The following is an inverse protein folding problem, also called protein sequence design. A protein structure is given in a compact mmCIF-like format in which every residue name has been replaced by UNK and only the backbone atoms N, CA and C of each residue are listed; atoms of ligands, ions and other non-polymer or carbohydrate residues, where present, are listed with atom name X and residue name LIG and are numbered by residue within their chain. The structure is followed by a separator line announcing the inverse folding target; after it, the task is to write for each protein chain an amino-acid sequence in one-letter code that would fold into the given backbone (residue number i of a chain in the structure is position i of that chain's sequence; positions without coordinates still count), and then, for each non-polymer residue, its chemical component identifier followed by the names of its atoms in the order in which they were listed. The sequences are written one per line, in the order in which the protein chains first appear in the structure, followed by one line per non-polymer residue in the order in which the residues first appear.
data_IF_269406558082
#
_entry.id   IF_269406558082
#
_cell.length_a   1.000
_cell.length_b   1.000
_cell.length_c   1.000
_cell.angle_alpha   90.00
_cell.angle_beta   90.00
_cell.angle_gamma   90.00
#
_symmetry.space_group_name_H-M   'P 1'
#
loop_
_entity.id
_entity.type
_entity.pdbx_description
1 polymer ?
#
# COMPACT_ATOMS: atom_id res chain seq x y z
N UNK A 1 38.59 13.94 61.76
CA UNK A 1 38.52 13.37 60.36
C UNK A 1 37.34 12.75 60.21
N UNK A 2 36.37 12.86 60.17
CA UNK A 2 35.35 12.13 60.04
C UNK A 2 34.02 12.39 59.15
N UNK A 3 34.27 14.31 59.09
CA UNK A 3 33.27 15.36 58.78
C UNK A 3 33.10 15.16 57.07
N UNK A 4 33.72 14.50 56.60
CA UNK A 4 34.77 15.05 55.19
C UNK A 4 33.29 13.86 54.11
N UNK A 5 33.47 12.62 54.52
CA UNK A 5 33.16 11.78 53.68
C UNK A 5 31.79 11.43 53.81
N UNK A 6 30.50 12.30 54.86
CA UNK A 6 29.50 11.99 55.18
C UNK A 6 28.77 13.37 53.67
N UNK A 7 29.60 14.56 53.67
CA UNK A 7 29.05 15.43 52.46
C UNK A 7 29.12 14.92 51.33
N UNK A 8 30.14 14.27 50.65
CA UNK A 8 30.33 13.77 49.50
C UNK A 8 29.50 12.55 49.14
N UNK A 9 29.07 11.45 50.01
CA UNK A 9 28.29 10.14 49.94
C UNK A 9 26.38 10.73 50.20
N UNK A 10 26.27 11.34 50.89
CA UNK A 10 25.11 11.83 50.72
C UNK A 10 24.40 12.87 49.27
N UNK A 11 25.33 13.89 49.03
CA UNK A 11 25.38 14.06 47.40
C UNK A 11 25.33 13.18 46.36
N UNK A 12 26.14 12.33 46.47
CA UNK A 12 26.12 10.98 45.46
C UNK A 12 24.59 10.07 45.76
N UNK A 13 24.22 10.07 46.58
CA UNK A 13 23.41 9.01 46.62
C UNK A 13 21.78 10.04 46.59
N UNK A 14 21.98 11.46 46.66
CA UNK A 14 20.83 12.31 46.29
C UNK A 14 20.81 12.20 44.56
N UNK A 15 21.89 12.43 44.51
CA UNK A 15 22.43 12.32 42.72
C UNK A 15 21.60 11.15 41.64
N UNK A 16 21.90 9.96 42.23
CA UNK A 16 21.33 8.45 41.90
C UNK A 16 20.03 8.33 42.04
N UNK A 17 19.61 8.80 43.30
CA UNK A 17 17.86 8.82 43.44
C UNK A 17 17.07 9.34 42.51
N UNK A 18 17.61 10.99 42.51
CA UNK A 18 17.49 11.97 41.22
C UNK A 18 17.35 11.07 39.70
N UNK A 19 18.39 10.70 39.36
CA UNK A 19 18.13 10.24 38.08
C UNK A 19 17.59 8.90 37.97
N UNK A 20 17.39 7.90 38.64
CA UNK A 20 16.96 7.04 39.00
C UNK A 20 15.19 7.50 39.06
N UNK A 21 14.97 7.80 39.56
CA UNK A 21 13.39 8.89 39.46
C UNK A 21 13.08 9.62 38.35
N UNK A 22 13.85 9.72 37.29
CA UNK A 22 13.82 10.79 36.26
C UNK A 22 13.68 9.45 34.84
N UNK A 23 14.04 8.50 35.52
CA UNK A 23 14.50 6.93 34.46
C UNK A 23 12.90 6.79 34.72
N UNK A 24 12.34 6.77 35.68
CA UNK A 24 11.14 6.33 36.45
C UNK A 24 9.79 6.34 35.48
N UNK A 25 10.45 8.03 35.65
CA UNK A 25 8.84 9.16 34.67
C UNK A 25 8.51 8.68 33.04
N UNK A 26 9.92 8.38 32.73
CA UNK A 26 9.90 8.30 31.34
C UNK A 26 9.13 6.96 30.77
N UNK A 27 9.04 5.90 32.03
CA UNK A 27 8.51 4.76 31.15
C UNK A 27 6.98 4.57 31.36
N UNK A 28 6.38 5.86 32.00
CA UNK A 28 4.64 6.29 32.24
C UNK A 28 4.17 6.75 31.06
N UNK A 29 5.15 7.89 30.24
CA UNK A 29 4.88 8.28 29.38
C UNK A 29 4.44 7.04 28.21
N UNK A 30 3.50 7.33 27.72
CA UNK A 30 2.90 6.14 27.07
C UNK A 30 3.43 6.09 25.23
N UNK A 31 3.67 5.08 24.97
CA UNK A 31 4.66 5.33 23.75
C UNK A 31 3.17 5.24 22.65
N UNK A 32 2.69 6.38 22.46
CA UNK A 32 1.44 6.36 21.78
C UNK A 32 2.75 6.80 20.04
N UNK A 33 2.67 5.80 20.24
CA UNK A 33 3.15 5.10 18.43
C UNK A 33 2.08 5.53 17.64
N UNK A 34 2.08 6.42 17.03
CA UNK A 34 1.34 7.42 16.22
C UNK A 34 1.74 6.66 14.85
N UNK A 35 1.06 5.69 14.98
CA UNK A 35 1.29 4.73 13.48
C UNK A 35 1.32 6.04 11.94
N UNK A 36 2.46 5.72 11.63
CA UNK A 36 2.04 7.20 10.21
C UNK A 36 1.61 6.21 9.11
N UNK A 37 0.22 6.71 9.65
CA UNK A 37 -0.67 6.71 8.11
C UNK A 37 -0.21 7.00 7.04
N UNK A 38 -0.24 6.38 6.09
CA UNK A 38 0.46 6.47 4.76
C UNK A 38 -0.78 7.72 4.22
N UNK A 39 0.21 8.70 3.63
CA UNK A 39 -0.97 9.54 3.04
C UNK A 39 -1.74 8.85 1.87
N UNK A 40 -2.69 9.52 1.24
CA UNK A 40 -3.52 8.83 0.32
C UNK A 40 -3.05 8.86 -1.18
N UNK A 41 -1.97 9.82 -1.31
CA UNK A 41 -1.18 9.29 -2.43
C UNK A 41 0.40 8.52 -2.32
N UNK A 42 0.86 8.44 -1.02
CA UNK A 42 1.38 7.35 -1.05
C UNK A 42 0.95 5.94 -1.02
N UNK A 43 0.07 5.96 -0.47
CA UNK A 43 -0.99 4.35 -0.41
C UNK A 43 -1.09 3.80 -2.06
N UNK A 44 -1.57 5.24 -2.56
CA UNK A 44 -1.93 5.00 -4.42
C UNK A 44 -0.39 4.63 -4.88
N UNK A 45 0.55 5.17 -4.28
CA UNK A 45 2.06 4.88 -4.98
C UNK A 45 2.44 3.45 -5.02
N UNK A 46 2.28 3.39 -3.55
CA UNK A 46 2.52 1.63 -3.10
C UNK A 46 1.64 0.70 -3.54
N UNK A 47 0.40 1.08 -4.01
CA UNK A 47 -0.83 0.32 -4.34
C UNK A 47 -0.31 -0.02 -6.25
N UNK A 48 0.06 1.12 -6.85
CA UNK A 48 0.50 1.07 -8.34
C UNK A 48 1.90 0.31 -8.44
N UNK A 49 3.20 0.60 -7.55
CA UNK A 49 4.02 -0.55 -7.70
C UNK A 49 3.76 -1.97 -7.13
N UNK A 50 2.76 -2.39 -6.18
CA UNK A 50 2.37 -3.65 -6.40
C UNK A 50 1.63 -4.43 -7.72
N UNK A 51 0.64 -3.33 -8.15
CA UNK A 51 -0.05 -3.78 -9.35
C UNK A 51 1.05 -3.65 -10.81
N UNK A 52 2.33 -3.04 -10.97
CA UNK A 52 2.98 -3.35 -11.77
C UNK A 52 4.28 -4.64 -11.59
N UNK A 53 3.87 -4.91 -10.34
CA UNK A 53 4.81 -5.80 -10.09
C UNK A 53 4.28 -7.45 -10.47
N UNK A 54 3.11 -7.63 -10.21
CA UNK A 54 1.84 -8.34 -10.70
C UNK A 54 2.05 -8.84 -12.39
N UNK A 55 2.09 -8.06 -13.14
CA UNK A 55 1.78 -7.63 -14.03
C UNK A 55 2.99 -8.40 -14.90
N UNK A 56 4.65 -8.62 -14.09
CA UNK A 56 5.33 -9.16 -14.55
C UNK A 56 5.68 -10.62 -13.73
N UNK A 57 4.55 -11.08 -13.17
CA UNK A 57 5.22 -11.98 -12.39
C UNK A 57 4.18 -13.20 -12.62
N UNK A 58 3.43 -12.65 -13.46
CA UNK A 58 2.17 -14.02 -14.39
C UNK A 58 2.79 -13.94 -15.56
N UNK A 59 2.41 -15.46 -15.82
CA UNK A 59 2.81 -16.26 -17.31
C UNK A 59 1.41 -15.88 -18.39
N UNK A 60 1.42 -15.02 -18.93
CA UNK A 60 0.03 -14.63 -20.23
C UNK A 60 -0.06 -15.69 -21.16
N UNK A 61 -1.74 -16.14 -21.05
CA UNK A 61 -1.48 -17.06 -22.56
C UNK A 61 -0.65 -15.89 -23.72
N UNK A 62 -0.42 -16.51 -24.74
CA UNK A 62 -0.24 -15.75 -26.35
C UNK A 62 -1.75 -14.69 -26.87
N UNK A 63 -3.10 -15.30 -26.34
CA UNK A 63 -3.45 -14.73 -26.39
C UNK A 63 -4.35 -13.82 -25.90
N UNK A 64 -3.76 -13.91 -24.73
CA UNK A 64 -3.64 -11.90 -23.56
C UNK A 64 -3.82 -10.80 -24.49
N UNK A 65 -2.55 -10.85 -25.36
CA UNK A 65 -2.03 -9.41 -25.94
C UNK A 65 -1.87 -9.17 -27.70
N UNK A 66 -2.83 -8.60 -28.18
CA UNK A 66 -2.84 -8.01 -29.36
C UNK A 66 -1.32 -8.53 -30.34
N UNK A 67 -0.56 -8.18 -29.58
CA UNK A 67 0.43 -7.39 -30.13
C UNK A 67 1.72 -7.74 -28.75
N UNK A 68 3.43 -7.90 -28.93
CA UNK A 68 4.42 -7.40 -27.97
C UNK A 68 4.76 -6.12 -27.73
N UNK A 69 3.71 -4.97 -28.47
CA UNK A 69 4.49 -3.38 -28.10
C UNK A 69 2.32 -2.96 -27.30
N UNK A 70 1.97 -4.07 -27.40
CA UNK A 70 0.59 -3.66 -26.47
C UNK A 70 0.73 -3.12 -25.74
N UNK A 71 -0.39 -2.74 -24.99
CA UNK A 71 -0.28 -1.85 -23.19
C UNK A 71 -0.83 -2.93 -22.62
N UNK A 72 -0.25 -3.20 -20.87
CA UNK A 72 -1.22 -3.17 -19.94
C UNK A 72 -2.75 -2.49 -19.99
N UNK A 73 -3.45 -3.11 -19.81
CA UNK A 73 -4.84 -2.56 -19.57
C UNK A 73 -4.71 -3.29 -18.31
N UNK A 74 -4.73 -1.70 -17.38
CA UNK A 74 -5.58 -2.21 -15.73
C UNK A 74 -7.00 -1.43 -15.68
N UNK A 75 -7.84 -1.89 -15.09
CA UNK A 75 -8.71 -1.59 -15.04
C UNK A 75 -9.37 -1.28 -13.21
N UNK A 76 -9.88 -0.31 -13.37
CA UNK A 76 -10.30 -0.04 -12.00
C UNK A 76 -12.22 -0.17 -12.06
N UNK A 77 -12.34 -0.87 -10.77
CA UNK A 77 -14.01 -0.98 -10.63
C UNK A 77 -14.10 -0.56 -8.95
N UNK A 78 -14.94 0.39 -8.84
CA UNK A 78 -15.23 1.21 -7.90
C UNK A 78 -14.97 2.68 -7.50
N UNK A 79 -15.15 3.28 -6.64
CA UNK A 79 -14.39 4.63 -6.28
C UNK A 79 -13.02 4.90 -6.63
N UNK A 80 -12.56 5.06 -7.66
CA UNK A 80 -11.47 4.91 -7.56
C UNK A 80 -10.37 6.01 -6.72
N UNK A 81 -9.88 5.95 -5.74
CA UNK A 81 -8.99 7.32 -5.30
C UNK A 81 -8.10 7.62 -5.22
N UNK A 82 -7.59 7.14 -6.66
CA UNK A 82 -6.38 6.96 -6.90
C UNK A 82 -5.63 7.34 -8.88
N UNK A 83 -7.19 7.24 -8.99
CA UNK A 83 -6.70 7.86 -10.64
C UNK A 83 -6.07 8.54 -11.00
N UNK A 84 -5.73 9.28 -10.63
CA UNK A 84 -4.90 10.34 -11.15
C UNK A 84 -3.06 9.87 -10.93
N UNK A 85 -3.23 9.32 -9.59
CA UNK A 85 -1.81 8.89 -9.24
C UNK A 85 -1.02 7.74 -9.87
N UNK A 86 -2.49 6.58 -9.98
CA UNK A 86 -2.13 5.58 -11.11
C UNK A 86 -1.27 5.48 -12.43
N UNK A 87 -2.45 6.57 -13.01
CA UNK A 87 -2.15 7.05 -14.31
C UNK A 87 -0.94 8.04 -14.44
N UNK A 88 -0.26 8.22 -13.59
CA UNK A 88 1.01 9.09 -13.54
C UNK A 88 2.42 8.25 -13.19
N UNK A 89 1.91 7.44 -12.19
CA UNK A 89 2.90 6.55 -12.12
C UNK A 89 3.17 5.68 -12.81
N UNK A 90 1.94 4.83 -13.88
CA UNK A 90 2.02 4.46 -15.33
C UNK A 90 2.79 4.78 -16.14
N UNK A 91 2.91 6.20 -16.44
CA UNK A 91 3.44 7.02 -17.56
C UNK A 91 5.00 6.91 -16.78
N UNK A 92 6.05 6.76 -15.99
CA UNK A 92 7.08 7.14 -15.79
C UNK A 92 7.95 5.69 -15.00
N UNK A 93 6.95 4.33 -15.60
CA UNK A 93 8.19 3.56 -14.77
C UNK A 93 8.06 2.73 -16.20
N UNK A 94 9.59 2.05 -15.93
CA UNK A 94 9.84 0.92 -17.13
C UNK A 94 9.43 -0.02 -16.26
N UNK A 95 8.74 -0.57 -17.09
CA UNK A 95 8.34 -2.47 -17.16
C UNK A 95 8.54 -3.14 -18.61
N UNK A 96 7.97 -4.42 -18.13
CA UNK A 96 7.96 -5.35 -19.91
C UNK A 96 7.18 -4.71 -20.58
N UNK A 97 6.21 -3.92 -20.33
CA UNK A 97 5.84 -3.53 -21.41
C UNK A 97 4.56 -1.87 -20.81
N UNK A 98 4.13 -1.06 -21.69
CA UNK A 98 3.72 0.36 -20.88
C UNK A 98 2.20 -0.23 -20.15
N UNK A 99 1.78 0.77 -19.32
CA UNK A 99 0.94 0.27 -18.61
C UNK A 99 0.05 1.90 -18.88
N UNK A 100 -1.69 1.37 -19.19
CA UNK A 100 -2.91 2.11 -19.66
C UNK A 100 -3.62 2.07 -18.24
N UNK A 101 -4.14 3.01 -17.41
CA UNK A 101 -5.08 2.64 -16.44
C UNK A 101 -6.67 2.97 -17.34
N UNK A 102 -7.56 2.46 -17.16
CA UNK A 102 -8.86 2.56 -17.41
C UNK A 102 -9.76 2.46 -16.28
N UNK A 103 -10.62 3.57 -16.20
CA UNK A 103 -11.86 3.66 -14.78
C UNK A 103 -13.08 2.75 -16.04
N UNK A 104 -13.48 1.71 -15.06
CA UNK A 104 -14.81 0.70 -15.86
C UNK A 104 -15.76 1.22 -15.69
N UNK A 105 -16.51 1.75 -17.13
CA UNK A 105 -17.77 2.31 -17.07
C UNK A 105 -18.78 1.06 -17.11
N UNK A 106 -18.16 0.69 -17.35
CA UNK A 106 -19.42 -0.86 -18.10
C UNK A 106 -18.55 -2.52 -17.76
N UNK A 107 -19.38 -3.38 -16.81
CA UNK A 107 -18.88 -4.69 -16.62
C UNK A 107 -18.26 -5.61 -18.66
N UNK A 108 -19.33 -5.13 -18.80
CA UNK A 108 -18.96 -5.45 -20.19
C UNK A 108 -17.95 -5.40 -21.07
N UNK A 109 -16.88 -4.56 -20.67
CA UNK A 109 -15.12 -3.89 -20.57
C UNK A 109 -14.32 -4.61 -20.14
N UNK A 110 -14.64 -5.38 -19.54
CA UNK A 110 -13.74 -6.51 -18.20
C UNK A 110 -13.16 -7.24 -19.26
N UNK A 111 -13.77 -8.27 -20.47
CA UNK A 111 -12.67 -8.93 -20.74
C UNK A 111 -11.31 -8.27 -22.28
N UNK A 112 -11.39 -6.37 -22.23
CA UNK A 112 -10.62 -6.06 -22.45
C UNK A 112 -8.99 -5.76 -22.08
N UNK A 113 -9.56 -5.59 -20.53
CA UNK A 113 -8.93 -5.16 -19.09
C UNK A 113 -7.75 -7.13 -18.93
N UNK A 114 -6.44 -6.53 -18.94
CA UNK A 114 -5.38 -7.51 -18.33
C UNK A 114 -5.40 -7.82 -16.78
N UNK A 115 -5.78 -6.74 -16.28
CA UNK A 115 -5.86 -6.78 -14.85
C UNK A 115 -6.60 -6.11 -14.52
N UNK A 116 -7.84 -6.59 -13.42
CA UNK A 116 -8.67 -5.82 -12.58
C UNK A 116 -8.89 -5.36 -11.49
N UNK A 117 -8.38 -4.21 -10.66
CA UNK A 117 -8.10 -3.63 -9.63
C UNK A 117 -9.63 -3.82 -8.96
N UNK A 118 -10.35 -3.97 -7.84
CA UNK A 118 -11.29 -3.98 -7.46
C UNK A 118 -11.46 -3.18 -5.99
N UNK A 119 -12.21 -2.15 -5.86
CA UNK A 119 -11.65 -1.44 -5.05
C UNK A 119 -12.31 -1.83 -3.83
N UNK A 120 -12.71 -1.65 -2.58
CA UNK A 120 -13.29 -1.82 -1.50
C UNK A 120 -15.01 -1.36 -1.60
N UNK A 121 -14.93 -0.35 -2.23
CA UNK A 121 -16.40 0.17 -2.81
C UNK A 121 -17.25 -0.75 -3.88
N UNK A 122 -16.81 -1.43 -4.54
CA UNK A 122 -17.49 -2.87 -5.32
C UNK A 122 -17.62 -3.43 -4.58
N UNK A 123 -17.34 -3.65 -3.17
CA UNK A 123 -17.29 -5.24 -2.46
C UNK A 123 -18.98 -5.58 -2.54
N UNK A 124 -20.03 -4.81 -2.42
CA UNK A 124 -21.28 -5.48 -3.24
C UNK A 124 -21.51 -6.41 -4.25
N UNK A 125 -20.63 -5.83 -5.43
CA UNK A 125 -21.14 -6.19 -6.95
C UNK A 125 -19.83 -7.08 -7.01
N UNK A 126 -18.96 -8.13 -6.13
CA UNK A 126 -17.81 -8.92 -6.46
C UNK A 126 -18.92 -9.93 -7.25
N UNK A 127 -19.69 -10.70 -7.30
CA UNK A 127 -20.24 -11.62 -7.99
C UNK A 127 -20.66 -11.50 -9.25
N UNK A 128 -21.12 -10.06 -9.83
CA UNK A 128 -21.44 -9.80 -10.43
C UNK A 128 -20.41 -9.38 -11.40
N UNK A 129 -18.84 -8.62 -11.11
CA UNK A 129 -17.62 -8.51 -11.80
C UNK A 129 -17.34 -9.69 -11.90
N UNK A 130 -16.96 -10.86 -11.12
CA UNK A 130 -16.32 -12.22 -11.72
C UNK A 130 -16.98 -12.60 -12.94
N UNK A 131 -18.91 -12.89 -12.33
CA UNK A 131 -19.55 -13.36 -13.84
C UNK A 131 -19.26 -12.65 -14.90
N UNK A 132 -18.32 -11.21 -15.40
CA UNK A 132 -18.73 -11.19 -16.35
C UNK A 132 -17.14 -11.36 -17.01
N UNK A 133 -15.95 -12.14 -16.66
CA UNK A 133 -14.68 -12.38 -17.48
C UNK A 133 -15.26 -13.58 -18.14
N UNK A 134 -15.56 -14.86 -17.78
CA UNK A 134 -16.33 -15.75 -18.35
C UNK A 134 -14.75 -16.45 -18.69
N UNK A 135 -14.47 -16.81 -19.92
CA UNK A 135 -13.09 -17.76 -20.18
C UNK A 135 -11.69 -16.80 -20.42
N UNK A 136 -12.02 -15.06 -20.22
CA UNK A 136 -11.04 -14.04 -20.64
C UNK A 136 -9.71 -14.64 -19.47
N UNK A 137 -8.10 -14.19 -20.04
CA UNK A 137 -7.14 -14.01 -19.18
C UNK A 137 -7.29 -12.81 -18.64
N UNK A 138 -7.64 -12.87 -17.35
CA UNK A 138 -7.92 -11.53 -16.78
C UNK A 138 -7.55 -11.85 -14.99
N UNK A 139 -6.52 -10.80 -14.26
CA UNK A 139 -6.03 -10.82 -13.73
C UNK A 139 -6.22 -10.09 -12.56
N UNK A 140 -7.08 -10.61 -11.34
CA UNK A 140 -8.51 -10.06 -10.71
C UNK A 140 -7.21 -9.83 -9.65
N UNK A 141 -7.47 -8.49 -8.96
CA UNK A 141 -6.21 -7.92 -7.74
C UNK A 141 -7.25 -6.86 -6.90
N UNK A 142 -7.89 -7.64 -5.32
CA UNK A 142 -8.62 -6.73 -4.87
C UNK A 142 -8.24 -6.11 -3.29
N UNK A 143 -8.96 -5.08 -2.76
CA UNK A 143 -9.05 -4.58 -1.48
C UNK A 143 -9.97 -5.43 -0.27
N UNK A 144 -10.81 -6.40 -0.92
CA UNK A 144 -12.10 -6.57 -0.65
C UNK A 144 -11.92 -7.41 0.50
N UNK A 145 -11.73 -7.05 2.07
CA UNK A 145 -11.41 -8.37 3.15
C UNK A 145 -12.72 -9.28 2.96
#
# INVERSE_FOLDING_TARGET
MNTMKSKTILGAAAALVVLLAVSILNLTGGTNLAHAALSRSERAKQEAEFINNFLSFVDWPGTAFYDDKAPAVLCVVGKNPFANTLSKYAAGKDGPRPLAVVELESLAQAPACHMIYIESSAKARVSEIMGSFGDSAVLTVSEIE
#
